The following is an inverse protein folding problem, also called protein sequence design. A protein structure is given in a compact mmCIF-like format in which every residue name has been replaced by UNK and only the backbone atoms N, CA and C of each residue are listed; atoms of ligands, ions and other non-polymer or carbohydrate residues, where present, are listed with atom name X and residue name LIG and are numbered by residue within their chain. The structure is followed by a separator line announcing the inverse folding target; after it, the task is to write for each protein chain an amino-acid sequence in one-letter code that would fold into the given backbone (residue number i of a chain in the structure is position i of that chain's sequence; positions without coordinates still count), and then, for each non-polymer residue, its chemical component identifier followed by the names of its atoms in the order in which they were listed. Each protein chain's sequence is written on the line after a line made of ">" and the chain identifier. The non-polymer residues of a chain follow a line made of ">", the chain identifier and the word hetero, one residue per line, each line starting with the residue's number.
data_IF_000275175809
#
_entry.id   IF_000275175809
#
_cell.length_a   1.000
_cell.length_b   1.000
_cell.length_c   1.000
_cell.angle_alpha   90.00
_cell.angle_beta   90.00
_cell.angle_gamma   90.00
#
_symmetry.space_group_name_H-M   'P 1'
#
loop_
_entity.id
_entity.type
_entity.pdbx_description
1 polymer ?
#
# COMPACT_ATOMS: atom_id res chain seq x y z
N UNK A 1 21.62 14.71 2.92
CA UNK A 1 21.01 14.06 1.62
C UNK A 1 20.00 13.26 3.03
N UNK A 2 18.53 13.42 2.22
CA UNK A 2 17.25 13.57 2.44
C UNK A 2 16.92 12.37 2.09
N UNK A 3 17.22 11.23 3.24
CA UNK A 3 16.76 10.02 2.47
C UNK A 3 14.82 10.15 2.10
N UNK A 4 14.98 9.90 0.82
CA UNK A 4 13.32 9.58 0.17
C UNK A 4 12.88 8.23 -0.15
N UNK A 5 13.05 7.39 0.70
CA UNK A 5 12.66 5.70 0.75
C UNK A 5 11.51 6.35 -0.73
N UNK A 6 11.74 5.01 -1.74
CA UNK A 6 10.69 5.11 -3.11
C UNK A 6 9.81 5.67 -2.24
N UNK A 7 9.11 6.43 -3.34
CA UNK A 7 7.83 6.76 -2.91
C UNK A 7 6.43 5.92 -3.57
N UNK A 8 6.83 4.31 -4.15
CA UNK A 8 6.16 3.35 -4.65
C UNK A 8 6.82 2.10 -4.21
N UNK A 9 5.83 1.15 -3.69
CA UNK A 9 6.66 -0.59 -3.74
C UNK A 9 5.73 -1.27 -4.83
N UNK A 10 6.50 -1.77 -5.49
CA UNK A 10 5.57 -2.86 -6.61
C UNK A 10 6.25 -3.98 -6.33
N UNK A 11 5.21 -5.17 -6.10
CA UNK A 11 5.14 -6.95 -5.78
C UNK A 11 4.94 -7.38 -7.13
N UNK A 12 5.56 -8.20 -7.33
CA UNK A 12 6.05 -9.09 -8.72
C UNK A 12 5.41 -10.34 -8.19
N UNK A 13 3.83 -11.06 -8.39
CA UNK A 13 3.29 -12.46 -7.85
C UNK A 13 3.70 -13.44 -8.85
N UNK A 14 3.92 -14.72 -8.36
CA UNK A 14 4.05 -15.68 -8.86
C UNK A 14 3.56 -16.08 -10.31
N UNK A 15 2.14 -15.49 -10.50
CA UNK A 15 1.31 -15.63 -11.65
C UNK A 15 0.24 -14.49 -11.86
N UNK A 16 -0.39 -14.52 -12.59
CA UNK A 16 -1.86 -13.54 -12.27
C UNK A 16 -2.71 -13.44 -11.91
N UNK A 17 -3.22 -13.12 -10.51
CA UNK A 17 -3.78 -13.43 -9.28
C UNK A 17 -4.95 -12.62 -9.82
N UNK A 18 -6.34 -12.75 -9.45
CA UNK A 18 -7.28 -11.94 -8.79
C UNK A 18 -7.38 -11.36 -7.61
N UNK A 19 -6.56 -10.28 -7.49
CA UNK A 19 -6.78 -9.73 -6.41
C UNK A 19 -7.96 -8.64 -5.90
N UNK A 20 -8.35 -8.73 -5.16
CA UNK A 20 -9.58 -7.62 -4.53
C UNK A 20 -9.02 -6.75 -3.58
N UNK A 21 -8.46 -7.04 -2.51
CA UNK A 21 -7.87 -6.58 -1.41
C UNK A 21 -6.63 -6.68 -1.10
N UNK A 22 -5.70 -5.39 -0.94
CA UNK A 22 -4.87 -5.46 0.14
C UNK A 22 -5.13 -4.70 1.45
N UNK A 23 -3.95 -5.89 2.25
CA UNK A 23 -3.90 -5.29 3.79
C UNK A 23 -2.24 -4.51 4.08
N UNK A 24 -2.31 -3.75 4.61
CA UNK A 24 -1.23 -3.00 4.88
C UNK A 24 -0.72 -2.93 6.35
N UNK A 25 0.16 -2.85 7.03
CA UNK A 25 0.67 -2.55 8.47
C UNK A 25 1.78 -1.71 8.28
N UNK A 26 1.87 -1.08 9.72
CA UNK A 26 3.04 -0.15 10.35
C UNK A 26 3.43 -0.80 11.50
N UNK A 27 4.46 -1.19 11.87
CA UNK A 27 4.69 -1.61 13.25
C UNK A 27 4.19 -1.60 14.21
N UNK A 28 3.22 -2.25 15.07
CA UNK A 28 2.27 -2.18 16.65
C UNK A 28 2.72 -1.38 17.61
N UNK A 29 4.03 -1.29 17.61
CA UNK A 29 4.84 -0.29 18.44
C UNK A 29 4.50 1.06 18.77
N UNK A 30 3.79 1.63 19.98
CA UNK A 30 3.77 2.44 20.42
C UNK A 30 4.75 4.18 19.71
N UNK A 31 5.94 2.99 19.39
CA UNK A 31 7.19 4.07 19.20
C UNK A 31 6.38 4.77 18.07
N UNK A 32 5.39 4.07 17.11
CA UNK A 32 5.23 4.71 15.96
C UNK A 32 3.77 5.41 16.12
N UNK A 33 3.33 6.49 16.68
CA UNK A 33 2.24 7.52 16.76
C UNK A 33 1.33 7.35 15.51
N UNK A 34 0.16 7.64 16.07
CA UNK A 34 -1.05 7.67 14.65
C UNK A 34 -0.57 8.73 13.79
N UNK A 35 -0.78 8.22 12.99
CA UNK A 35 -0.78 8.81 11.36
C UNK A 35 -1.60 9.06 10.36
N UNK A 36 -1.57 9.89 9.35
CA UNK A 36 -2.69 9.68 8.16
C UNK A 36 -1.17 9.41 6.90
N UNK A 37 -1.75 8.38 6.08
CA UNK A 37 -0.88 8.23 5.05
C UNK A 37 -2.05 8.15 3.85
N UNK A 38 -1.17 9.33 2.97
CA UNK A 38 -1.68 8.81 1.41
C UNK A 38 -1.42 8.14 0.87
N UNK A 39 -2.24 7.82 -0.64
CA UNK A 39 -1.66 6.35 -1.35
C UNK A 39 -2.43 5.66 -2.09
N UNK A 40 -2.25 5.46 -3.36
CA UNK A 40 -3.05 4.82 -4.21
C UNK A 40 -2.52 3.64 -4.46
N UNK A 41 -3.42 2.71 -4.79
CA UNK A 41 -3.02 1.11 -5.30
C UNK A 41 -3.26 1.13 -7.25
N UNK A 42 -2.44 0.38 -7.47
CA UNK A 42 -2.28 0.02 -9.03
C UNK A 42 -1.62 -1.22 -9.32
N UNK A 43 -2.59 -1.54 -10.22
CA UNK A 43 -2.07 -2.87 -11.09
C UNK A 43 -1.64 -3.11 -12.48
N UNK A 44 -0.98 -3.99 -12.74
CA UNK A 44 -0.20 -4.28 -13.92
C UNK A 44 0.04 -5.94 -14.57
N UNK A 45 -0.33 -5.79 -15.78
CA UNK A 45 -0.19 -7.56 -16.12
C UNK A 45 1.42 -7.71 -16.61
N UNK A 46 1.97 -6.55 -17.29
CA UNK A 46 3.18 -6.53 -17.74
C UNK A 46 4.14 -6.16 -17.06
N UNK A 47 3.90 -5.33 -15.58
CA UNK A 47 4.86 -5.00 -14.86
C UNK A 47 5.54 -3.27 -15.33
N UNK A 48 4.63 -2.77 -16.68
CA UNK A 48 5.28 -1.47 -16.93
C UNK A 48 3.94 -0.34 -17.29
N UNK A 49 3.16 -1.08 -17.44
CA UNK A 49 1.81 -0.29 -17.69
C UNK A 49 0.70 -0.55 -16.51
N UNK A 50 0.57 0.54 -15.68
CA UNK A 50 -0.25 0.40 -14.44
C UNK A 50 -1.66 0.62 -14.42
N UNK A 51 -2.33 0.45 -13.83
CA UNK A 51 -4.08 0.94 -13.91
C UNK A 51 -4.41 1.52 -12.88
N UNK A 52 -4.84 2.24 -12.22
CA UNK A 52 -5.51 2.59 -10.70
C UNK A 52 -6.48 1.56 -10.31
N UNK A 53 -6.16 0.70 -9.51
CA UNK A 53 -7.26 -0.35 -8.74
C UNK A 53 -7.77 0.19 -7.74
N UNK A 54 -7.67 0.81 -6.81
CA UNK A 54 -7.61 1.94 -5.83
C UNK A 54 -7.16 3.18 -5.78
N UNK A 55 -8.74 4.36 -6.17
CA UNK A 55 -7.53 5.93 -5.85
C UNK A 55 -7.23 6.28 -4.80
N UNK A 56 -6.16 7.39 -5.15
CA UNK A 56 -5.57 7.71 -3.96
C UNK A 56 -6.46 8.69 -2.97
N UNK A 57 -6.04 8.23 -1.76
CA UNK A 57 -6.78 7.98 -0.33
C UNK A 57 -6.02 8.07 0.77
N UNK A 58 -6.22 9.08 1.86
CA UNK A 58 -5.35 9.06 2.91
C UNK A 58 -6.25 7.70 4.22
N UNK A 59 -5.20 7.42 4.52
CA UNK A 59 -5.71 6.18 5.76
C UNK A 59 -5.23 6.12 6.81
N UNK A 60 -5.55 6.64 8.31
CA UNK A 60 -5.02 6.29 9.08
C UNK A 60 -4.75 5.37 9.68
N UNK A 61 -3.27 5.55 9.95
CA UNK A 61 -3.04 4.17 11.05
C UNK A 61 -2.61 4.77 12.39
N UNK A 62 -3.45 3.28 13.37
CA UNK A 62 -3.35 4.04 14.46
C UNK A 62 -3.24 2.66 15.38
N UNK A 63 -2.04 3.19 16.39
CA UNK A 63 -1.15 1.92 17.21
C UNK A 63 -2.43 1.16 18.28
N UNK A 64 -3.48 1.95 18.30
CA UNK A 64 -4.61 1.18 19.34
C UNK A 64 -5.66 0.23 18.27
N UNK A 65 -5.21 0.66 17.45
CA UNK A 65 -6.38 -0.41 16.15
C UNK A 65 -5.61 -1.50 15.68
N UNK A 66 -4.09 -1.81 16.04
CA UNK A 66 -2.77 -2.40 15.16
C UNK A 66 -2.17 -1.63 14.03
N UNK A 67 -2.09 -0.97 13.85
CA UNK A 67 -1.38 0.05 12.91
C UNK A 67 -1.77 -1.05 11.31
N UNK A 68 -2.91 -1.17 11.48
CA UNK A 68 -3.15 -1.90 9.88
C UNK A 68 -4.59 -1.54 9.56
N UNK A 69 -3.99 -0.90 7.67
CA UNK A 69 -5.41 -0.67 7.06
C UNK A 69 -5.30 -1.87 6.06
N UNK A 70 -7.09 -2.10 5.59
CA UNK A 70 -7.38 -2.78 4.41
C UNK A 70 -7.73 -1.87 3.51
N UNK A 71 -7.24 -2.35 2.27
CA UNK A 71 -8.00 -0.91 0.77
C UNK A 71 -8.82 -2.41 0.22
N UNK A 72 -9.92 -2.28 0.04
CA UNK A 72 -10.64 -2.71 -0.86
C UNK A 72 -11.06 -2.61 -2.35
N UNK A 73 -10.79 -3.07 -3.15
CA UNK A 73 -11.33 -2.33 -4.66
C UNK A 73 -12.04 -3.86 -5.90
N UNK A 74 -12.71 -3.71 -6.72
CA UNK A 74 -13.46 -4.71 -7.78
C UNK A 74 -12.39 -5.58 -8.24
N UNK A 75 -12.75 -6.56 -7.90
CA UNK A 75 -11.49 -7.68 -8.00
C UNK A 75 -10.56 -7.79 -9.54
N UNK A 76 -9.84 -7.53 -9.89
CA UNK A 76 -8.82 -7.33 -10.86
C UNK A 76 -7.44 -8.42 -10.90
N UNK A 77 -7.38 -8.60 -12.39
CA UNK A 77 -6.24 -10.06 -12.65
C UNK A 77 -4.95 -9.23 -12.92
N UNK A 78 -3.66 -9.61 -11.78
CA UNK A 78 -2.62 -8.72 -11.80
C UNK A 78 -1.63 -9.57 -11.49
N UNK A 79 -0.75 -8.76 -12.03
CA UNK A 79 0.78 -9.51 -12.01
C UNK A 79 1.53 -9.01 -10.65
N UNK A 80 1.50 -7.62 -11.55
CA UNK A 80 2.05 -6.62 -10.35
C UNK A 80 1.04 -5.46 -10.06
N UNK A 81 1.34 -5.46 -8.54
CA UNK A 81 0.92 -4.84 -7.50
C UNK A 81 1.73 -3.69 -7.15
N UNK A 82 1.61 -2.31 -7.10
CA UNK A 82 2.11 -1.21 -6.67
C UNK A 82 1.36 -0.93 -5.76
N UNK A 83 1.87 -0.11 -4.91
CA UNK A 83 1.78 1.10 -4.01
C UNK A 83 2.30 2.46 -3.88
N UNK A 84 1.36 3.20 -4.32
CA UNK A 84 2.34 4.75 -4.38
C UNK A 84 2.15 5.70 -2.87
N UNK A 85 2.65 5.83 -2.07
CA UNK A 85 2.36 6.68 -0.78
C UNK A 85 3.05 8.13 -1.38
N UNK A 86 2.10 8.93 -1.11
CA UNK A 86 2.30 10.18 -1.80
C UNK A 86 2.76 11.84 -0.45
N UNK A 87 1.59 10.82 0.49
CA UNK A 87 1.95 12.06 1.81
C UNK A 87 1.83 10.93 3.02
N UNK A 88 2.35 11.36 4.27
CA UNK A 88 2.77 10.65 5.21
C UNK A 88 2.77 11.99 6.79
N UNK A 89 1.49 11.91 7.50
CA UNK A 89 1.57 13.48 8.35
C UNK A 89 2.57 12.89 9.69
N UNK A 90 3.39 11.60 9.86
CA UNK A 90 4.18 10.84 10.81
C UNK A 90 5.53 11.47 10.16
N UNK A 91 5.88 11.36 9.06
CA UNK A 91 7.02 11.45 8.55
C UNK A 91 6.90 12.15 7.18
N UNK A 92 8.14 13.39 6.24
CA UNK A 92 8.13 12.99 5.01
C UNK A 92 8.52 12.21 4.23
N UNK A 93 8.10 11.03 4.01
CA UNK A 93 8.51 9.62 3.64
C UNK A 93 7.68 8.86 3.61
N UNK A 94 7.22 7.57 2.73
CA UNK A 94 6.73 6.82 2.44
C UNK A 94 7.14 5.73 3.91
N UNK A 95 6.05 5.22 4.27
CA UNK A 95 6.35 3.94 5.53
C UNK A 95 5.28 2.75 5.27
N UNK A 96 5.87 1.63 5.39
CA UNK A 96 5.28 -0.05 5.03
C UNK A 96 6.09 -0.47 6.10
N UNK A 97 5.92 -1.88 6.88
CA UNK A 97 6.17 -2.76 7.22
C UNK A 97 5.72 -3.83 6.56
N UNK A 98 4.78 -4.32 6.86
CA UNK A 98 3.71 -5.24 5.57
C UNK A 98 2.51 -5.33 4.78
N UNK A 99 2.67 -5.84 3.34
CA UNK A 99 1.81 -5.49 1.93
C UNK A 99 1.67 -7.15 1.72
N UNK A 100 0.06 -7.40 2.16
CA UNK A 100 -0.35 -8.46 1.70
C UNK A 100 -1.51 -7.99 0.57
N UNK A 101 -1.00 -9.12 -0.34
CA UNK A 101 -2.03 -9.44 -1.38
C UNK A 101 -3.08 -10.41 -1.29
N UNK A 102 -4.57 -10.24 -1.30
CA UNK A 102 -5.90 -10.86 -1.04
C UNK A 102 -6.12 -11.40 -2.38
N UNK A 103 -6.11 -12.77 -2.75
CA UNK A 103 -7.22 -13.32 -3.87
C UNK A 103 -8.51 -12.83 -3.33
N UNK A 104 -9.49 -12.41 -4.65
CA UNK A 104 -10.45 -12.57 -4.48
C UNK A 104 -11.75 -13.97 -4.87
#
# INVERSE_FOLDING_TARGET
>A
MNGYFPPSLTVQLRESSSVGRVVRRLPPSTAWGTRTQTRTVQGSTNGSTFTTLAASQGHSFDPATGNSVTIEFPATAVRHLRVVISANTGRPAGQLAELEACRA
#
